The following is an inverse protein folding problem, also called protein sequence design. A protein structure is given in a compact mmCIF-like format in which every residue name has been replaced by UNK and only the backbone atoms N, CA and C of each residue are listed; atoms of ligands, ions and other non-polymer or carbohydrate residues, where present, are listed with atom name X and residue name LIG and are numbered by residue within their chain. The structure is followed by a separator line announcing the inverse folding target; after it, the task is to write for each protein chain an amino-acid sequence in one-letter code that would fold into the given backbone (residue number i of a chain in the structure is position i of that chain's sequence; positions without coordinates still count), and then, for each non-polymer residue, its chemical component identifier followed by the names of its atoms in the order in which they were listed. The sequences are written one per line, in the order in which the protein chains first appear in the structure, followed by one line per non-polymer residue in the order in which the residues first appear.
data_IF_933544930890
#
_entry.id   IF_933544930890
#
_cell.length_a   1.000
_cell.length_b   1.000
_cell.length_c   1.000
_cell.angle_alpha   90.00
_cell.angle_beta   90.00
_cell.angle_gamma   90.00
#
_symmetry.space_group_name_H-M   'P 1'
#
loop_
_entity.id
_entity.type
_entity.pdbx_description
1 polymer ?
#
# COMPACT_ATOMS: atom_id res chain seq x y z
N UNK A 1 8.53 18.38 13.61
CA UNK A 1 6.67 17.99 13.03
C UNK A 1 7.59 18.22 11.67
N UNK A 2 7.23 17.35 10.61
CA UNK A 2 7.90 17.21 8.97
C UNK A 2 6.78 18.19 8.61
N UNK A 3 7.32 19.25 7.72
CA UNK A 3 6.62 20.14 6.73
C UNK A 3 5.54 19.59 5.89
N UNK A 4 3.86 20.34 5.61
CA UNK A 4 3.45 19.68 4.39
C UNK A 4 4.05 19.36 3.51
N UNK A 5 4.89 19.92 3.19
CA UNK A 5 5.25 20.28 1.24
C UNK A 5 6.33 18.85 1.75
N UNK A 6 6.95 18.90 2.88
CA UNK A 6 8.20 17.44 2.80
C UNK A 6 7.30 15.77 2.66
N UNK A 7 5.91 16.07 3.24
CA UNK A 7 5.34 14.44 3.20
C UNK A 7 4.62 14.85 1.82
N UNK A 8 4.36 15.90 0.98
CA UNK A 8 3.69 15.74 -0.34
C UNK A 8 4.89 14.83 -1.30
N UNK A 9 6.20 15.66 -1.35
CA UNK A 9 7.51 15.16 -2.02
C UNK A 9 7.42 13.23 -1.16
N UNK A 10 7.64 13.06 -0.13
CA UNK A 10 7.66 11.85 0.31
C UNK A 10 6.61 10.79 -0.10
N UNK A 11 5.58 11.61 -0.47
CA UNK A 11 4.42 10.71 -0.94
C UNK A 11 4.54 10.32 -2.39
N UNK A 12 4.79 11.57 -3.33
CA UNK A 12 5.61 11.63 -4.32
C UNK A 12 6.32 10.30 -4.53
N UNK A 13 7.72 10.39 -3.95
CA UNK A 13 8.12 9.40 -4.06
C UNK A 13 8.06 8.07 -4.00
N UNK A 14 7.30 8.09 -3.04
CA UNK A 14 6.71 6.22 -2.56
C UNK A 14 5.82 6.12 -3.51
N UNK A 15 4.69 6.79 -4.10
CA UNK A 15 4.09 6.13 -5.33
C UNK A 15 4.50 5.61 -6.77
N UNK A 16 6.02 6.55 -6.47
CA UNK A 16 6.51 6.12 -7.91
C UNK A 16 7.08 4.96 -7.70
N UNK A 17 7.75 4.50 -6.29
CA UNK A 17 8.26 3.31 -5.87
C UNK A 17 7.25 2.13 -5.64
N UNK A 18 6.01 2.54 -5.46
CA UNK A 18 4.88 1.44 -5.22
C UNK A 18 4.76 1.01 -7.00
N UNK A 19 4.75 1.90 -7.59
CA UNK A 19 4.26 1.41 -8.76
C UNK A 19 5.49 0.92 -9.97
N UNK A 20 6.92 1.11 -9.15
CA UNK A 20 8.25 0.21 -9.77
C UNK A 20 8.02 -1.10 -9.16
N UNK A 21 7.91 -1.18 -8.44
CA UNK A 21 7.73 -2.64 -7.82
C UNK A 21 6.17 -3.54 -7.99
N UNK A 22 5.37 -2.45 -8.36
CA UNK A 22 3.78 -3.01 -8.57
C UNK A 22 4.09 -4.07 -10.07
N UNK A 23 4.58 -3.16 -11.03
CA UNK A 23 4.89 -3.76 -12.10
C UNK A 23 5.71 -4.63 -12.23
N UNK A 24 6.86 -4.44 -11.90
CA UNK A 24 7.60 -5.53 -11.44
C UNK A 24 7.47 -7.07 -11.00
N UNK A 25 6.42 -6.83 -10.25
CA UNK A 25 5.70 -8.00 -9.50
C UNK A 25 4.87 -8.54 -10.15
N UNK A 26 3.93 -7.88 -11.24
CA UNK A 26 3.07 -8.19 -11.66
C UNK A 26 3.13 -8.74 -13.28
N UNK A 27 4.61 -8.72 -13.78
CA UNK A 27 4.90 -9.70 -14.95
C UNK A 27 5.63 -11.03 -14.80
N UNK A 28 4.26 -11.21 -14.36
CA UNK A 28 4.68 -12.95 -14.66
C UNK A 28 3.53 -13.79 -14.99
N UNK A 29 3.51 -15.17 -15.87
CA UNK A 29 3.18 -16.01 -16.28
C UNK A 29 3.15 -17.58 -15.78
N UNK A 30 2.44 -18.03 -14.66
CA UNK A 30 3.56 -19.38 -13.92
C UNK A 30 2.75 -20.23 -15.18
N UNK A 31 3.05 -21.43 -15.37
CA UNK A 31 2.41 -22.75 -15.63
C UNK A 31 2.45 -23.85 -14.49
N UNK A 32 3.15 -23.57 -13.85
CA UNK A 32 3.06 -24.45 -12.66
C UNK A 32 3.06 -23.85 -11.43
N UNK A 33 2.77 -24.34 -10.13
CA UNK A 33 2.89 -23.76 -8.56
C UNK A 33 4.09 -24.16 -8.14
N UNK A 34 4.91 -24.50 -8.77
CA UNK A 34 6.11 -24.50 -8.18
C UNK A 34 7.14 -23.01 -9.14
N UNK A 35 6.94 -22.92 -10.06
CA UNK A 35 7.01 -21.47 -10.75
C UNK A 35 7.22 -20.77 -10.14
N UNK A 36 5.63 -20.76 -9.50
CA UNK A 36 4.94 -19.58 -9.16
C UNK A 36 5.60 -19.12 -6.95
N UNK A 37 5.61 -20.91 -7.12
CA UNK A 37 6.62 -21.10 -5.08
C UNK A 37 8.21 -20.30 -5.29
N UNK A 38 8.57 -20.76 -6.28
CA UNK A 38 10.45 -19.90 -6.40
C UNK A 38 10.04 -18.40 -7.09
N UNK A 39 9.28 -18.19 -7.39
CA UNK A 39 8.90 -16.81 -7.54
C UNK A 39 8.73 -15.55 -6.86
N UNK A 40 8.07 -15.96 -5.99
CA UNK A 40 7.39 -15.69 -4.40
C UNK A 40 8.75 -15.58 -3.54
N UNK A 41 9.61 -16.89 -3.22
CA UNK A 41 10.44 -16.91 -2.77
C UNK A 41 11.56 -16.06 -3.03
N UNK A 42 11.63 -15.98 -4.63
CA UNK A 42 12.99 -14.93 -5.17
C UNK A 42 12.42 -13.34 -4.64
N UNK A 43 11.10 -13.17 -4.82
CA UNK A 43 10.65 -11.85 -4.47
C UNK A 43 9.88 -11.31 -2.77
N UNK A 44 10.34 -12.42 -2.26
CA UNK A 44 9.81 -11.91 -1.07
C UNK A 44 10.44 -10.63 -0.24
N UNK A 45 11.30 -9.99 -0.55
CA UNK A 45 12.06 -8.90 -0.31
C UNK A 45 11.20 -8.08 -0.98
N UNK A 46 10.54 -7.94 -2.10
CA UNK A 46 10.38 -7.16 -3.19
C UNK A 46 8.35 -7.21 -2.26
N UNK A 47 8.01 -8.17 -2.13
CA UNK A 47 6.45 -8.14 -1.54
C UNK A 47 6.47 -7.16 -0.03
N UNK A 48 8.01 -7.26 0.56
CA UNK A 48 7.72 -7.00 2.03
C UNK A 48 7.78 -5.27 1.77
N UNK A 49 8.99 -5.13 1.19
CA UNK A 49 8.95 -3.93 0.94
C UNK A 49 7.89 -2.87 -0.09
N UNK A 50 7.04 -3.93 -1.04
CA UNK A 50 5.73 -2.74 -1.43
C UNK A 50 4.78 -3.09 0.08
N UNK A 51 4.45 -3.83 0.56
CA UNK A 51 3.65 -3.85 1.89
C UNK A 51 4.37 -2.65 2.53
N UNK A 52 4.96 -2.25 3.19
CA UNK A 52 5.42 -1.17 4.10
C UNK A 52 5.20 0.48 3.24
N UNK A 53 5.59 0.17 1.90
CA UNK A 53 5.91 1.51 0.71
C UNK A 53 4.03 1.77 1.03
N UNK A 54 3.05 0.43 0.60
CA UNK A 54 1.61 0.61 0.80
C UNK A 54 0.99 1.61 1.86
N UNK A 55 1.73 0.60 3.53
CA UNK A 55 1.67 1.00 4.71
C UNK A 55 1.86 3.01 4.89
N UNK A 56 3.40 3.26 4.24
CA UNK A 56 3.80 4.63 4.71
C UNK A 56 2.71 5.62 3.90
N UNK A 57 2.67 5.13 2.24
CA UNK A 57 1.33 6.04 1.66
C UNK A 57 0.31 6.34 2.28
N UNK A 58 -0.21 5.10 3.14
CA UNK A 58 -1.92 5.18 3.71
C UNK A 58 -1.60 6.63 4.61
N UNK A 59 -0.42 6.20 5.67
CA UNK A 59 -0.13 6.81 6.37
C UNK A 59 0.28 8.86 6.15
N UNK A 60 0.75 8.52 5.45
CA UNK A 60 1.09 10.07 4.90
C UNK A 60 0.33 10.89 4.27
N UNK A 61 -1.04 10.22 3.29
CA UNK A 61 -2.22 10.26 3.35
C UNK A 61 -3.18 10.73 4.16
N UNK A 62 -3.20 10.15 5.22
CA UNK A 62 -4.23 10.05 6.20
C UNK A 62 -3.66 11.62 7.19
N UNK A 63 -1.77 11.70 7.35
CA UNK A 63 -1.63 12.74 7.99
C UNK A 63 -1.80 14.43 7.16
N UNK A 64 -1.67 14.34 6.00
CA UNK A 64 -2.34 15.25 4.95
C UNK A 64 -3.92 15.34 4.78
N UNK A 65 -4.58 14.69 5.45
CA UNK A 65 -6.14 15.12 5.53
C UNK A 65 -6.31 15.77 6.73
N UNK A 66 -7.28 16.55 6.17
CA UNK A 66 -8.20 17.67 6.68
C UNK A 66 -9.06 17.00 7.83
N UNK A 67 -9.34 17.39 9.30
CA UNK A 67 -10.12 16.40 10.21
C UNK A 67 -11.24 16.29 9.62
N UNK A 68 -11.96 16.86 8.73
CA UNK A 68 -13.68 16.59 8.10
C UNK A 68 -13.02 14.77 7.22
N UNK A 69 -11.75 14.90 6.53
CA UNK A 69 -11.19 14.03 5.99
C UNK A 69 -11.19 12.79 6.57
N UNK A 70 -10.32 13.28 7.40
CA UNK A 70 -10.18 12.04 8.68
C UNK A 70 -11.40 10.67 9.18
N UNK A 71 -12.34 12.01 9.65
CA UNK A 71 -13.15 11.29 10.04
C UNK A 71 -14.24 10.55 8.78
N UNK A 72 -14.34 11.65 7.88
CA UNK A 72 -15.24 10.26 6.79
C UNK A 72 -14.53 9.14 6.60
N UNK A 73 -12.96 8.80 6.30
CA UNK A 73 -12.12 7.76 6.29
C UNK A 73 -12.58 6.66 7.40
N UNK A 74 -12.44 7.32 8.67
CA UNK A 74 -12.90 6.99 9.39
C UNK A 74 -14.17 5.98 9.79
N UNK A 75 -15.54 6.36 9.19
CA UNK A 75 -16.53 6.25 8.83
C UNK A 75 -16.70 5.01 8.11
N UNK A 76 -15.87 5.46 6.66
CA UNK A 76 -16.01 4.18 5.59
C UNK A 76 -14.87 2.75 6.47
N UNK A 77 -14.28 3.11 7.13
CA UNK A 77 -13.17 1.89 7.74
C UNK A 77 -14.32 0.98 8.15
N UNK A 78 -15.21 2.08 9.33
CA UNK A 78 -15.81 1.34 10.20
C UNK A 78 -17.07 0.21 9.61
N UNK A 79 -17.83 1.01 8.27
CA UNK A 79 -18.99 0.59 7.67
C UNK A 79 -18.03 -0.63 7.09
N UNK A 80 -17.01 -1.08 6.50
CA UNK A 80 -16.53 -1.55 5.72
C UNK A 80 -16.22 -3.08 7.11
N UNK A 81 -15.53 -2.54 8.31
CA UNK A 81 -15.49 -3.84 9.01
C UNK A 81 -17.23 -4.15 9.46
N UNK A 82 -17.85 -3.59 9.86
CA UNK A 82 -19.23 -4.10 10.03
C UNK A 82 -19.58 -4.44 9.01
N UNK A 83 -19.45 -4.57 7.37
CA UNK A 83 -20.34 -5.40 6.59
C UNK A 83 -19.58 -6.83 6.51
N UNK A 84 -18.05 -6.83 6.82
CA UNK A 84 -17.32 -8.20 6.63
C UNK A 84 -16.95 -8.49 7.81
N UNK A 85 -17.45 -8.28 9.09
CA UNK A 85 -17.47 -8.87 10.66
C UNK A 85 -19.36 -9.40 10.58
N UNK A 86 -19.67 -9.70 9.84
CA UNK A 86 -21.02 -9.87 9.89
C UNK A 86 -21.00 -11.83 9.59
N UNK A 87 -20.41 -12.16 9.54
CA UNK A 87 -20.34 -14.23 9.32
C UNK A 87 -19.57 -14.61 10.12
#
# INVERSE_FOLDING_TARGET
MENKEELKNKLKNLLKREEEYSTLLANFNFQTKQEADVYISNNQFKFDELKKITKEIREIKFMLMTPQEKNQYLEEQKKLKEKYSGN
#
